data_IF_884894249435
#
_entry.id   IF_884894249435
#
_cell.length_a   1.000
_cell.length_b   1.000
_cell.length_c   1.000
_cell.angle_alpha   90.00
_cell.angle_beta   90.00
_cell.angle_gamma   90.00
#
_symmetry.space_group_name_H-M   'P 1'
#
loop_
_entity.id
_entity.type
_entity.pdbx_description
1 polymer ?
#
# COMPACT_ATOMS: atom_id res chain seq x y z
N UNK A 1 70.45 71.07 13.33
CA UNK A 1 70.71 69.90 14.76
C UNK A 1 69.24 69.45 14.03
N UNK A 2 69.33 67.72 15.16
CA UNK A 2 68.37 66.76 14.83
C UNK A 2 66.92 66.96 14.46
N UNK A 3 66.15 66.18 13.71
CA UNK A 3 66.26 64.45 13.28
C UNK A 3 65.56 64.32 11.96
N UNK A 4 66.24 63.21 11.13
CA UNK A 4 66.52 61.66 11.38
C UNK A 4 64.73 61.76 10.89
N UNK A 5 64.44 61.13 9.52
CA UNK A 5 64.35 59.80 9.09
C UNK A 5 63.16 59.10 9.60
N UNK A 6 63.03 57.96 8.60
CA UNK A 6 63.15 57.31 7.20
C UNK A 6 61.52 57.12 5.97
N UNK A 7 61.92 56.60 4.64
CA UNK A 7 61.18 56.15 4.20
C UNK A 7 61.23 54.41 4.01
N UNK A 8 60.31 53.92 3.30
CA UNK A 8 60.16 52.51 2.59
C UNK A 8 60.81 51.10 2.85
N UNK A 9 60.15 50.44 2.98
CA UNK A 9 59.77 48.85 1.71
C UNK A 9 60.85 48.52 1.11
N UNK A 10 60.75 47.12 0.73
CA UNK A 10 60.17 45.94 0.64
C UNK A 10 60.90 45.08 1.26
N UNK A 11 60.46 43.76 1.03
CA UNK A 11 60.50 42.53 -0.12
C UNK A 11 60.71 41.14 0.77
N UNK A 12 60.68 39.91 -0.24
CA UNK A 12 60.53 38.73 -0.42
C UNK A 12 60.54 37.34 0.38
N UNK A 13 60.22 36.67 -0.27
CA UNK A 13 59.56 35.26 -0.02
C UNK A 13 60.41 34.09 0.81
N UNK A 14 59.50 33.22 1.73
CA UNK A 14 60.21 32.09 1.38
C UNK A 14 59.17 30.94 1.87
N UNK A 15 59.64 29.52 1.43
CA UNK A 15 57.99 28.07 1.46
C UNK A 15 58.77 27.37 2.17
N UNK A 16 57.70 26.66 2.92
CA UNK A 16 57.39 25.62 3.60
C UNK A 16 56.52 25.08 4.48
N UNK A 17 56.20 24.22 4.90
CA UNK A 17 56.86 22.56 4.97
C UNK A 17 55.35 22.21 5.86
N UNK A 18 54.67 20.79 5.93
CA UNK A 18 53.51 19.95 6.37
C UNK A 18 54.22 18.77 7.10
N UNK A 19 53.27 18.22 7.57
CA UNK A 19 53.43 17.04 8.16
C UNK A 19 53.54 17.07 9.91
N UNK A 20 53.22 16.26 10.75
CA UNK A 20 52.20 15.28 11.59
C UNK A 20 52.19 15.53 12.82
N UNK A 21 50.65 15.03 13.12
CA UNK A 21 50.95 13.95 14.72
C UNK A 21 49.79 12.66 14.73
N UNK A 22 50.06 11.65 14.81
CA UNK A 22 49.33 10.27 14.63
C UNK A 22 49.51 10.33 16.70
N UNK A 23 48.65 9.76 17.29
CA UNK A 23 48.16 7.97 17.13
C UNK A 23 47.28 7.56 17.62
N UNK A 24 46.59 6.31 17.96
CA UNK A 24 46.03 5.46 19.34
C UNK A 24 44.73 5.41 19.44
N UNK A 25 43.93 5.06 19.74
CA UNK A 25 43.68 4.06 19.72
C UNK A 25 42.26 3.54 19.23
N UNK A 26 41.65 2.67 18.70
CA UNK A 26 40.14 1.56 18.73
C UNK A 26 39.31 1.12 20.20
N UNK A 27 38.70 0.85 20.56
CA UNK A 27 37.65 0.22 20.96
C UNK A 27 36.21 -0.07 20.70
N UNK A 28 36.02 -1.32 20.28
CA UNK A 28 34.54 -1.88 20.50
C UNK A 28 33.64 -2.19 21.76
N UNK A 29 32.40 -1.44 22.12
CA UNK A 29 31.71 -2.00 22.58
C UNK A 29 30.30 -1.80 21.99
N UNK A 30 29.19 -2.63 22.22
CA UNK A 30 27.92 -2.63 22.12
C UNK A 30 26.82 -1.94 22.65
N UNK A 31 25.41 -1.78 22.11
CA UNK A 31 24.25 -2.02 23.06
C UNK A 31 23.99 -0.96 24.07
N UNK A 32 23.12 -0.45 24.64
CA UNK A 32 21.94 -0.21 25.60
C UNK A 32 20.50 0.73 25.47
N UNK A 33 19.57 0.22 26.20
CA UNK A 33 18.41 1.18 25.60
C UNK A 33 18.51 2.35 26.24
N UNK A 34 17.49 3.09 26.10
CA UNK A 34 17.62 4.24 27.41
C UNK A 34 15.85 4.65 27.48
N UNK A 35 15.69 4.73 28.66
CA UNK A 35 14.23 4.93 29.31
C UNK A 35 14.21 6.45 29.44
N UNK A 36 13.14 6.54 29.36
CA UNK A 36 13.05 8.15 30.22
C UNK A 36 11.76 8.14 30.79
N UNK A 37 11.53 8.39 31.48
CA UNK A 37 10.52 8.42 32.75
C UNK A 37 9.87 9.82 32.31
N UNK A 38 8.42 10.00 32.57
CA UNK A 38 7.63 11.04 33.42
C UNK A 38 8.53 12.45 33.81
N UNK A 39 7.73 13.82 33.95
CA UNK A 39 7.41 14.60 34.13
C UNK A 39 5.84 14.50 34.91
N UNK A 40 5.53 15.17 36.11
CA UNK A 40 4.09 14.96 36.35
C UNK A 40 4.31 16.75 37.70
N UNK A 41 2.92 17.37 37.46
CA UNK A 41 2.44 17.89 37.70
C UNK A 41 0.63 18.92 37.52
N UNK A 42 -0.29 18.48 38.75
CA UNK A 42 -1.23 19.25 39.33
C UNK A 42 -1.72 20.57 38.60
N UNK A 43 -3.10 20.76 38.87
CA UNK A 43 -4.74 20.31 38.93
C UNK A 43 -5.39 21.82 38.56
N UNK A 44 -6.94 21.70 38.52
CA UNK A 44 -8.06 20.57 39.04
C UNK A 44 -9.43 20.85 38.33
N UNK A 45 -10.08 19.74 37.68
CA UNK A 45 -11.45 20.33 38.15
C UNK A 45 -12.23 18.46 37.94
N UNK A 46 -13.46 18.73 39.00
CA UNK A 46 -14.11 17.37 39.14
C UNK A 46 -14.86 17.34 38.06
N UNK A 47 -15.28 15.76 37.90
CA UNK A 47 -17.14 15.21 37.76
C UNK A 47 -16.74 13.96 38.01
N UNK A 48 -17.37 13.63 39.26
CA UNK A 48 -17.67 12.10 39.92
C UNK A 48 -18.76 11.41 39.35
N UNK A 49 -18.99 10.29 38.81
CA UNK A 49 -19.65 9.08 39.06
C UNK A 49 -18.83 7.94 39.47
N UNK A 50 -19.18 7.40 40.46
CA UNK A 50 -18.93 6.19 41.34
C UNK A 50 -19.90 4.88 41.43
N UNK A 51 -19.55 4.16 40.74
CA UNK A 51 -20.26 2.91 41.23
C UNK A 51 -19.29 1.47 41.45
N UNK A 52 -19.00 0.94 42.76
CA UNK A 52 -18.52 0.15 43.08
C UNK A 52 -18.82 -1.18 43.30
N UNK A 53 -17.78 -2.05 42.67
CA UNK A 53 -18.05 -3.91 42.41
C UNK A 53 -18.30 -4.35 44.15
N UNK A 54 -19.60 -4.44 44.14
CA UNK A 54 -20.08 -5.67 44.86
C UNK A 54 -20.43 -6.63 44.57
N UNK A 55 -20.21 -7.78 45.06
CA UNK A 55 -20.28 -9.31 44.34
C UNK A 55 -21.45 -9.57 45.65
N UNK A 56 -22.32 -9.99 44.54
CA UNK A 56 -23.51 -10.71 45.50
C UNK A 56 -24.20 -11.90 44.54
N UNK A 57 -23.80 -12.96 44.69
CA UNK A 57 -24.15 -13.89 44.00
C UNK A 57 -25.78 -14.25 44.42
N UNK A 58 -26.55 -14.11 43.43
CA UNK A 58 -28.18 -14.54 42.84
C UNK A 58 -28.46 -15.49 42.18
N UNK A 59 -28.42 -17.34 42.52
CA UNK A 59 -29.05 -18.23 42.36
C UNK A 59 -30.34 -17.74 41.88
N UNK A 60 -30.73 -17.24 40.52
CA UNK A 60 -32.14 -17.48 40.08
C UNK A 60 -32.40 -18.48 39.40
N UNK A 61 -33.31 -19.69 40.22
CA UNK A 61 -33.81 -21.04 39.62
C UNK A 61 -34.77 -20.58 38.67
N UNK A 62 -34.76 -20.40 37.31
CA UNK A 62 -35.71 -20.40 36.22
C UNK A 62 -36.48 -21.86 36.40
N UNK A 63 -37.61 -22.22 36.18
CA UNK A 63 -38.15 -23.80 36.37
C UNK A 63 -38.35 -24.04 34.90
N UNK A 64 -38.03 -24.90 34.61
CA UNK A 64 -37.58 -25.17 33.26
C UNK A 64 -38.49 -26.80 33.53
N UNK A 65 -39.14 -27.45 32.55
CA UNK A 65 -39.94 -28.88 32.60
C UNK A 65 -38.96 -29.81 32.47
N UNK A 66 -39.06 -30.65 33.07
CA UNK A 66 -38.22 -32.08 32.84
C UNK A 66 -38.59 -32.55 31.57
N UNK A 67 -37.88 -32.28 30.62
CA UNK A 67 -38.19 -33.29 29.38
C UNK A 67 -38.04 -32.65 27.44
N UNK A 68 -36.50 -32.43 28.11
CA UNK A 68 -35.67 -31.58 26.86
C UNK A 68 -34.28 -32.34 27.18
N UNK A 69 -34.43 -33.33 26.56
CA UNK A 69 -33.28 -34.29 25.98
C UNK A 69 -31.90 -33.69 25.21
N UNK A 70 -31.27 -33.70 26.18
CA UNK A 70 -29.46 -32.60 25.76
C UNK A 70 -29.11 -33.64 24.08
N UNK A 71 -29.87 -33.44 22.88
CA UNK A 71 -29.04 -34.48 22.09
C UNK A 71 -27.32 -34.27 22.08
N UNK A 72 -26.90 -34.85 22.37
CA UNK A 72 -25.35 -34.91 22.50
C UNK A 72 -24.78 -35.19 20.82
N UNK A 73 -23.48 -35.39 20.61
CA UNK A 73 -22.84 -34.77 19.26
C UNK A 73 -22.45 -36.80 19.36
N UNK A 74 -22.93 -37.22 17.72
CA UNK A 74 -22.86 -38.57 17.47
C UNK A 74 -22.94 -39.73 18.77
N UNK A 75 -24.34 -39.34 18.80
CA UNK A 75 -25.17 -39.90 20.02
C UNK A 75 -26.41 -40.83 19.47
N UNK A 76 -25.91 -42.72 19.43
CA UNK A 76 -27.09 -43.60 18.16
C UNK A 76 -27.83 -43.77 18.89
N UNK A 77 -28.27 -43.09 20.05
CA UNK A 77 -29.93 -43.63 20.83
C UNK A 77 -30.44 -42.84 21.04
N UNK A 78 -30.03 -41.38 19.99
CA UNK A 78 -30.97 -40.26 19.98
C UNK A 78 -31.09 -39.57 18.60
N UNK A 79 -30.75 -39.82 17.82
CA UNK A 79 -30.13 -39.49 16.60
C UNK A 79 -31.42 -40.27 15.54
N UNK A 80 -31.84 -39.02 14.55
CA UNK A 80 -32.43 -39.56 13.69
C UNK A 80 -31.88 -39.19 11.97
N UNK A 81 -30.75 -39.01 12.11
CA UNK A 81 -29.68 -38.85 11.09
C UNK A 81 -28.40 -39.63 10.69
N UNK A 82 -28.45 -40.33 10.37
CA UNK A 82 -27.07 -40.84 9.65
C UNK A 82 -26.05 -40.02 8.79
N UNK A 83 -25.27 -39.72 8.50
CA UNK A 83 -24.44 -39.15 7.57
C UNK A 83 -23.22 -39.91 7.72
N UNK A 84 -23.19 -40.63 6.64
CA UNK A 84 -21.54 -41.17 5.85
C UNK A 84 -21.05 -40.05 5.54
N UNK A 85 -19.53 -39.56 6.32
CA UNK A 85 -18.63 -38.95 5.64
C UNK A 85 -17.31 -39.51 4.74
N UNK A 86 -17.22 -39.58 3.71
CA UNK A 86 -16.36 -40.46 2.73
C UNK A 86 -15.65 -39.53 1.57
N UNK A 87 -14.44 -39.97 1.65
CA UNK A 87 -12.96 -39.95 0.76
C UNK A 87 -13.69 -39.32 -0.91
N UNK A 88 -14.03 -38.49 -1.09
CA UNK A 88 -14.48 -38.88 -2.94
C UNK A 88 -12.91 -38.64 -3.67
N UNK A 89 -12.92 -39.93 -4.55
CA UNK A 89 -11.34 -40.19 -4.75
C UNK A 89 -11.86 -39.54 -6.70
N UNK A 90 -10.72 -39.59 -7.16
CA UNK A 90 -10.83 -38.21 -8.36
C UNK A 90 -11.57 -39.07 -9.20
N UNK A 91 -12.02 -38.59 -10.24
CA UNK A 91 -12.88 -39.26 -11.57
C UNK A 91 -11.70 -39.14 -12.63
N UNK A 92 -10.63 -39.56 -12.35
CA UNK A 92 -9.51 -39.40 -13.03
C UNK A 92 -8.89 -40.71 -13.04
N UNK A 93 -8.49 -41.19 -11.49
CA UNK A 93 -7.92 -42.34 -10.98
C UNK A 93 -8.55 -43.99 -11.75
N UNK A 94 -8.19 -44.04 -12.80
CA UNK A 94 -8.54 -45.35 -13.36
C UNK A 94 -7.59 -46.66 -12.69
N UNK A 95 -7.68 -46.92 -11.74
CA UNK A 95 -7.26 -48.13 -10.94
C UNK A 95 -8.71 -49.16 -10.49
N UNK A 96 -7.82 -50.48 -11.30
CA UNK A 96 -8.85 -51.98 -10.98
C UNK A 96 -9.27 -51.78 -9.68
N UNK A 97 -10.40 -52.87 -9.83
CA UNK A 97 -11.29 -53.31 -8.27
C UNK A 97 -10.05 -54.16 -7.73
N UNK A 98 -9.35 -53.95 -6.75
CA UNK A 98 -8.29 -54.79 -5.96
C UNK A 98 -9.08 -54.63 -4.21
N UNK A 99 -8.76 -55.52 -3.94
CA UNK A 99 -9.61 -55.37 -2.29
C UNK A 99 -8.75 -54.90 -1.27
N UNK A 100 -9.04 -53.27 -1.23
CA UNK A 100 -8.40 -53.07 0.40
C UNK A 100 -9.55 -51.78 0.89
N UNK A 101 -10.59 -52.40 2.09
CA UNK A 101 -11.07 -52.03 2.31
C UNK A 101 -10.94 -51.16 3.90
N UNK A 102 -9.96 -50.01 3.25
CA UNK A 102 -9.96 -49.13 4.36
C UNK A 102 -9.73 -47.24 3.15
N UNK A 103 -10.84 -47.43 2.35
CA UNK A 103 -11.82 -46.14 2.32
C UNK A 103 -12.06 -45.39 3.26
N UNK A 104 -11.30 -44.62 4.37
CA UNK A 104 -11.66 -44.20 5.52
C UNK A 104 -13.30 -43.84 5.51
N UNK A 105 -14.35 -44.41 5.76
CA UNK A 105 -15.71 -43.95 5.60
C UNK A 105 -15.95 -43.85 7.27
N UNK A 106 -16.69 -42.53 7.25
CA UNK A 106 -16.95 -42.48 8.43
C UNK A 106 -18.09 -42.16 8.88
N UNK A 107 -19.09 -43.35 9.56
CA UNK A 107 -20.40 -42.82 9.78
C UNK A 107 -20.50 -41.77 11.32
N UNK A 108 -21.79 -40.69 11.31
CA UNK A 108 -21.67 -39.65 12.33
C UNK A 108 -23.28 -39.97 12.51
N UNK A 109 -23.47 -39.80 14.00
CA UNK A 109 -25.09 -40.13 14.34
C UNK A 109 -25.50 -38.61 14.41
N UNK A 110 -26.18 -37.90 13.54
CA UNK A 110 -26.58 -36.44 14.09
C UNK A 110 -28.49 -36.63 14.07
N UNK A 111 -28.80 -35.35 14.89
CA UNK A 111 -29.94 -34.64 14.87
C UNK A 111 -30.47 -33.96 13.92
N UNK A 112 -31.42 -33.70 13.46
CA UNK A 112 -32.50 -32.90 12.38
C UNK A 112 -32.26 -31.57 12.90
N UNK A 113 -32.80 -31.37 13.97
CA UNK A 113 -33.19 -30.66 14.81
C UNK A 113 -31.65 -29.41 15.08
N UNK A 114 -31.02 -29.99 15.30
CA UNK A 114 -29.29 -29.52 15.25
C UNK A 114 -28.69 -28.51 14.15
N UNK A 115 -29.19 -30.38 13.14
CA UNK A 115 -28.03 -29.55 11.77
C UNK A 115 -28.88 -28.92 10.96
N UNK A 116 -30.14 -28.89 10.97
CA UNK A 116 -30.73 -27.57 10.49
C UNK A 116 -30.32 -26.26 10.90
N UNK A 117 -29.28 -25.93 11.51
CA UNK A 117 -28.44 -24.72 12.11
C UNK A 117 -28.30 -23.95 10.22
N UNK A 118 -27.43 -25.49 9.78
CA UNK A 118 -26.82 -25.25 8.71
C UNK A 118 -27.65 -25.26 7.33
N UNK A 119 -27.89 -23.98 6.44
CA UNK A 119 -28.97 -23.71 5.28
C UNK A 119 -28.59 -25.15 4.22
N UNK A 120 -27.15 -25.93 4.12
CA UNK A 120 -27.49 -26.89 3.03
C UNK A 120 -28.29 -28.04 3.82
N UNK A 121 -27.79 -28.34 4.89
CA UNK A 121 -28.95 -29.99 5.82
C UNK A 121 -30.13 -29.49 5.87
N UNK A 122 -30.20 -28.14 6.61
CA UNK A 122 -32.33 -27.87 6.51
C UNK A 122 -32.65 -27.58 5.19
N UNK A 123 -31.79 -27.59 3.67
CA UNK A 123 -32.30 -27.82 2.46
C UNK A 123 -32.59 -29.61 2.00
N UNK A 124 -31.18 -30.30 2.59
CA UNK A 124 -31.35 -31.77 2.25
C UNK A 124 -32.66 -32.45 3.38
N UNK A 125 -32.79 -31.98 4.40
CA UNK A 125 -34.01 -32.19 5.70
C UNK A 125 -35.32 -32.17 4.98
N UNK A 126 -35.78 -30.83 3.95
CA UNK A 126 -37.04 -30.34 3.80
C UNK A 126 -37.85 -31.64 2.37
N UNK A 127 -38.99 -31.87 3.45
CA UNK A 127 -39.81 -32.88 2.33
C UNK A 127 -39.81 -32.86 0.97
N UNK A 128 -39.54 -31.45 0.35
CA UNK A 128 -39.35 -31.56 -1.48
C UNK A 128 -38.02 -32.90 -1.84
N UNK A 129 -36.71 -32.96 -0.79
CA UNK A 129 -35.94 -33.69 -1.13
C UNK A 129 -36.09 -35.05 -0.85
N UNK A 130 -37.12 -35.10 0.46
CA UNK A 130 -36.71 -36.53 0.88
C UNK A 130 -38.13 -37.40 -0.33
N UNK A 131 -38.74 -36.76 -0.86
CA UNK A 131 -39.74 -37.70 -1.37
C UNK A 131 -39.27 -38.05 -2.76
N UNK A 132 -38.42 -37.23 -3.40
CA UNK A 132 -37.65 -37.79 -4.36
C UNK A 132 -37.18 -39.16 -4.56
N UNK A 133 -36.11 -39.37 -2.93
CA UNK A 133 -35.68 -40.61 -2.80
C UNK A 133 -37.19 -42.00 -2.20
N UNK A 134 -38.32 -41.37 -1.72
CA UNK A 134 -39.34 -42.27 -1.61
C UNK A 134 -39.83 -42.76 -3.15
N UNK A 135 -40.17 -41.51 -4.02
CA UNK A 135 -40.96 -42.10 -5.06
C UNK A 135 -40.16 -42.96 -6.20
N UNK A 136 -38.58 -43.23 -5.98
CA UNK A 136 -37.85 -43.95 -6.15
C UNK A 136 -38.06 -45.55 -5.56
N UNK A 137 -37.93 -45.52 -4.76
CA UNK A 137 -38.26 -46.86 -3.83
C UNK A 137 -39.61 -47.84 -3.73
N UNK A 138 -40.73 -47.32 -4.21
CA UNK A 138 -41.82 -47.43 -4.57
C UNK A 138 -42.19 -47.82 -6.04
N UNK A 139 -41.41 -47.82 -7.15
CA UNK A 139 -41.20 -48.34 -8.56
C UNK A 139 -40.66 -49.48 -8.26
N UNK A 140 -39.90 -50.34 -7.75
CA UNK A 140 -39.58 -51.49 -7.03
C UNK A 140 -39.77 -52.38 -6.20
N UNK A 141 -40.71 -52.34 -5.53
CA UNK A 141 -41.32 -52.97 -4.04
C UNK A 141 -42.56 -53.42 -4.38
N UNK A 142 -43.23 -54.55 -4.89
CA UNK A 142 -44.43 -54.94 -4.61
C UNK A 142 -44.35 -55.68 -3.19
N UNK A 143 -45.66 -55.73 -2.51
CA UNK A 143 -46.52 -56.59 -1.34
C UNK A 143 -45.40 -56.81 -0.55
N UNK A 144 -45.36 -56.39 0.64
CA UNK A 144 -45.58 -56.90 1.45
C UNK A 144 -45.93 -55.73 2.84
N UNK A 145 -47.35 -55.56 3.54
CA UNK A 145 -47.70 -54.52 4.57
C UNK A 145 -47.41 -55.13 5.85
N UNK A 146 -46.65 -54.90 6.63
CA UNK A 146 -46.03 -55.23 8.02
C UNK A 146 -46.17 -53.97 8.71
N UNK A 147 -46.89 -53.10 9.66
CA UNK A 147 -46.31 -52.26 10.91
C UNK A 147 -44.98 -52.62 11.08
N UNK A 148 -44.48 -51.08 11.10
CA UNK A 148 -43.29 -51.04 12.03
C UNK A 148 -43.08 -49.03 12.14
N UNK A 149 -44.05 -49.47 13.40
CA UNK A 149 -43.31 -47.37 13.73
C UNK A 149 -41.75 -47.08 14.17
N UNK A 150 -41.42 -47.64 13.38
CA UNK A 150 -39.56 -47.17 13.29
C UNK A 150 -39.48 -46.30 12.57
N UNK A 151 -39.10 -45.16 13.27
CA UNK A 151 -38.84 -43.54 13.15
C UNK A 151 -37.76 -43.58 11.36
N UNK A 152 -38.16 -43.37 10.47
CA UNK A 152 -37.24 -43.49 9.50
C UNK A 152 -36.66 -42.39 9.46
N UNK A 153 -34.95 -43.44 9.80
CA UNK A 153 -33.79 -42.87 10.04
C UNK A 153 -33.41 -42.24 8.90
N UNK A 154 -32.64 -41.14 8.77
CA UNK A 154 -32.11 -40.41 7.28
C UNK A 154 -30.96 -40.54 7.32
N UNK A 155 -30.90 -41.14 6.07
CA UNK A 155 -29.01 -41.26 5.31
C UNK A 155 -28.89 -40.42 4.94
N UNK A 156 -28.02 -39.67 4.82
CA UNK A 156 -26.91 -38.75 3.88
C UNK A 156 -25.97 -39.16 4.07
N UNK A 157 -24.93 -38.54 2.55
CA UNK A 157 -23.33 -39.09 2.22
C UNK A 157 -23.07 -37.66 1.93
N UNK A 158 -21.81 -37.24 2.47
CA UNK A 158 -20.82 -36.31 1.83
C UNK A 158 -19.92 -36.38 1.94
N UNK A 159 -19.02 -36.07 0.67
CA UNK A 159 -18.09 -36.31 0.20
C UNK A 159 -17.15 -35.09 0.62
N UNK A 160 -15.91 -35.89 0.70
CA UNK A 160 -14.67 -34.75 1.36
C UNK A 160 -13.82 -34.66 0.23
N UNK A 161 -12.96 -33.81 1.03
CA UNK A 161 -11.61 -33.00 0.07
C UNK A 161 -10.11 -33.95 0.15
N UNK A 162 -9.27 -34.18 -0.73
CA UNK A 162 -8.16 -35.80 -0.03
C UNK A 162 -7.13 -34.81 0.37
N UNK A 163 -7.44 -34.60 1.83
CA UNK A 163 -6.59 -33.74 2.86
C UNK A 163 -6.45 -34.44 3.66
N UNK A 164 -5.24 -34.98 4.31
CA UNK A 164 -5.28 -35.63 5.36
C UNK A 164 -5.45 -35.32 6.85
N UNK A 165 -5.87 -34.12 6.60
CA UNK A 165 -7.03 -33.38 7.79
C UNK A 165 -8.48 -33.02 7.63
N UNK A 166 -8.99 -33.03 6.31
CA UNK A 166 -10.50 -32.59 6.01
C UNK A 166 -11.53 -33.65 6.77
N UNK A 167 -11.85 -34.17 6.99
CA UNK A 167 -12.65 -35.22 8.09
C UNK A 167 -12.40 -34.94 9.40
N UNK A 168 -11.27 -34.61 9.84
CA UNK A 168 -11.39 -33.81 11.16
C UNK A 168 -11.83 -32.50 11.26
N UNK A 169 -11.60 -31.78 10.37
CA UNK A 169 -12.21 -30.15 10.34
C UNK A 169 -13.53 -30.75 10.12
N UNK A 170 -14.07 -31.27 8.99
CA UNK A 170 -15.68 -31.33 9.08
C UNK A 170 -16.30 -32.05 10.71
N UNK A 171 -15.50 -33.08 11.16
CA UNK A 171 -16.01 -33.61 12.23
C UNK A 171 -16.22 -32.41 13.22
N UNK A 172 -15.03 -31.26 13.40
CA UNK A 172 -15.37 -30.17 14.16
C UNK A 172 -16.54 -29.05 13.88
N UNK A 173 -16.35 -28.68 12.45
CA UNK A 173 -17.78 -28.30 12.24
C UNK A 173 -19.10 -28.49 12.61
N UNK A 174 -19.38 -29.81 12.44
CA UNK A 174 -20.13 -30.49 12.59
C UNK A 174 -20.50 -30.77 14.73
N UNK A 175 -19.32 -30.55 15.18
CA UNK A 175 -19.35 -30.27 16.87
C UNK A 175 -19.90 -28.92 17.14
N UNK A 176 -19.56 -28.17 16.42
CA UNK A 176 -19.76 -26.40 16.52
C UNK A 176 -21.20 -26.35 16.41
N UNK A 177 -22.04 -27.03 15.53
CA UNK A 177 -23.88 -27.07 15.46
C UNK A 177 -24.12 -27.61 16.36
N UNK A 178 -23.37 -28.54 17.76
CA UNK A 178 -23.60 -28.63 18.99
C UNK A 178 -23.72 -27.54 19.77
N UNK A 179 -22.00 -27.13 20.55
CA UNK A 179 -21.32 -26.74 21.34
C UNK A 179 -21.79 -24.99 21.15
N UNK A 180 -21.95 -24.21 20.05
CA UNK A 180 -21.69 -23.21 19.97
C UNK A 180 -20.12 -22.55 20.02
N UNK A 181 -18.80 -23.65 20.54
CA UNK A 181 -17.92 -22.87 21.13
C UNK A 181 -16.79 -22.47 20.32
N UNK A 182 -17.10 -21.71 19.23
CA UNK A 182 -16.62 -20.91 18.48
C UNK A 182 -15.11 -19.80 19.29
N UNK A 183 -15.15 -19.78 20.35
CA UNK A 183 -13.84 -18.93 20.67
C UNK A 183 -13.07 -19.70 21.45
N UNK A 184 -13.39 -21.22 21.00
CA UNK A 184 -12.36 -21.99 22.14
C UNK A 184 -11.62 -22.82 21.15
N UNK A 185 -12.29 -22.97 20.28
CA UNK A 185 -11.86 -23.69 18.91
C UNK A 185 -10.95 -23.51 17.59
N UNK A 186 -11.76 -21.56 17.48
CA UNK A 186 -11.05 -20.72 16.61
C UNK A 186 -10.81 -19.97 17.52
N UNK A 187 -8.92 -20.25 17.74
CA UNK A 187 -7.76 -19.89 18.52
C UNK A 187 -6.40 -19.37 17.96
N UNK A 188 -6.50 -19.96 16.44
CA UNK A 188 -5.85 -19.22 15.31
C UNK A 188 -5.69 -18.79 13.72
N UNK A 189 -5.22 -18.22 13.49
CA UNK A 189 -5.56 -17.59 11.85
C UNK A 189 -5.69 -18.83 11.36
N UNK A 190 -4.91 -19.82 11.26
CA UNK A 190 -4.60 -21.33 10.36
C UNK A 190 -6.28 -21.96 10.83
N UNK A 191 -6.07 -22.11 11.94
CA UNK A 191 -7.36 -22.77 12.33
C UNK A 191 -9.03 -22.03 11.85
N UNK A 192 -9.03 -20.76 11.77
CA UNK A 192 -10.29 -19.95 11.11
C UNK A 192 -10.35 -20.39 9.41
N UNK A 193 -8.34 -20.25 8.64
CA UNK A 193 -8.99 -20.67 7.68
C UNK A 193 -8.61 -22.22 6.96
N UNK A 194 -9.05 -23.10 7.87
CA UNK A 194 -8.91 -24.39 7.54
C UNK A 194 -10.25 -24.87 8.00
N UNK A 195 -11.19 -24.32 9.12
CA UNK A 195 -12.51 -23.89 9.51
C UNK A 195 -13.58 -23.26 8.43
N UNK A 196 -13.23 -22.36 7.71
CA UNK A 196 -13.57 -21.23 7.08
C UNK A 196 -14.35 -21.84 5.54
N UNK A 197 -13.65 -22.49 4.99
CA UNK A 197 -14.24 -23.28 3.52
C UNK A 197 -14.74 -24.29 4.02
N UNK A 198 -14.98 -25.40 5.05
CA UNK A 198 -16.10 -25.77 5.14
C UNK A 198 -17.52 -25.33 5.64
N UNK A 199 -16.92 -24.40 6.69
CA UNK A 199 -18.07 -23.56 7.04
C UNK A 199 -19.56 -22.87 5.83
N UNK A 200 -18.34 -22.64 4.76
CA UNK A 200 -18.99 -21.67 3.89
C UNK A 200 -19.75 -23.38 2.87
N UNK A 201 -19.41 -24.17 2.83
CA UNK A 201 -19.43 -25.30 2.13
C UNK A 201 -21.17 -25.67 2.44
N UNK A 202 -21.07 -26.16 3.92
CA UNK A 202 -22.30 -26.79 4.04
C UNK A 202 -23.06 -25.16 5.13
N UNK A 203 -22.96 -23.95 4.41
CA UNK A 203 -23.46 -22.80 4.66
C UNK A 203 -24.62 -22.61 5.89
N UNK A 204 -23.04 -22.51 7.14
CA UNK A 204 -23.20 -22.47 8.72
C UNK A 204 -22.85 -21.09 9.03
N UNK A 205 -23.53 -20.20 8.82
CA UNK A 205 -23.63 -18.57 9.21
C UNK A 205 -22.87 -18.24 10.54
N UNK A 206 -23.45 -18.60 11.42
CA UNK A 206 -22.65 -18.14 12.94
C UNK A 206 -20.78 -19.11 12.68
N UNK A 207 -20.57 -19.99 12.25
CA UNK A 207 -19.22 -20.51 12.11
C UNK A 207 -18.74 -19.26 11.36
N UNK A 208 -19.30 -19.13 9.80
CA UNK A 208 -18.47 -18.20 9.22
C UNK A 208 -18.45 -16.52 9.64
N UNK A 209 -19.05 -15.71 10.34
CA UNK A 209 -19.33 -14.67 10.80
C UNK A 209 -18.10 -15.03 12.23
N UNK A 210 -17.84 -16.17 12.74
CA UNK A 210 -17.08 -16.04 13.81
C UNK A 210 -15.60 -16.31 13.34
N UNK A 211 -15.44 -17.18 12.37
CA UNK A 211 -14.12 -17.14 11.51
C UNK A 211 -13.45 -15.80 11.04
N UNK A 212 -14.76 -14.84 10.28
CA UNK A 212 -14.16 -13.75 9.70
C UNK A 212 -13.87 -12.79 10.38
N UNK A 213 -14.92 -12.44 11.96
CA UNK A 213 -14.04 -11.66 13.28
C UNK A 213 -13.16 -12.46 13.74
N UNK A 214 -12.40 -13.12 13.46
CA UNK A 214 -11.50 -13.54 13.93
C UNK A 214 -10.21 -13.36 13.47
N UNK A 215 -10.10 -13.89 12.19
CA UNK A 215 -9.45 -12.91 11.06
C UNK A 215 -9.43 -11.92 11.27
N UNK A 216 -10.19 -11.11 11.20
CA UNK A 216 -10.60 -9.27 11.28
C UNK A 216 -9.45 -8.62 12.73
N UNK A 217 -9.73 -9.86 13.52
CA UNK A 217 -8.72 -9.03 14.87
C UNK A 217 -7.35 -9.29 14.88
N UNK A 218 -7.01 -10.61 14.15
CA UNK A 218 -5.70 -10.96 14.52
C UNK A 218 -4.56 -10.75 13.51
N UNK A 219 -3.25 -10.67 13.56
CA UNK A 219 -2.11 -10.40 12.56
C UNK A 219 -1.71 -11.84 11.51
N UNK A 220 -1.77 -11.49 10.43
CA UNK A 220 -1.39 -12.75 9.26
C UNK A 220 0.01 -12.76 9.05
N UNK A 221 0.33 -14.25 9.03
CA UNK A 221 1.59 -14.26 7.91
C UNK A 221 1.14 -14.43 6.31
N UNK A 222 2.48 -14.31 5.70
CA UNK A 222 1.97 -13.88 4.11
C UNK A 222 1.20 -14.69 3.48
N UNK A 223 1.55 -16.14 3.81
CA UNK A 223 0.70 -17.47 3.56
C UNK A 223 -0.38 -17.63 3.91
N UNK A 224 -0.91 -17.04 5.09
CA UNK A 224 -2.58 -16.97 5.62
C UNK A 224 -3.17 -15.71 4.78
N UNK A 225 -2.40 -14.22 4.55
CA UNK A 225 -3.09 -13.48 3.88
C UNK A 225 -3.08 -13.79 2.59
N UNK A 226 -2.66 -14.81 2.01
CA UNK A 226 -2.66 -15.51 0.11
C UNK A 226 -4.12 -16.48 0.48
N UNK A 227 -4.41 -16.83 1.38
CA UNK A 227 -5.44 -17.99 1.97
C UNK A 227 -6.30 -16.96 1.94
N UNK A 228 -6.51 -15.80 2.75
CA UNK A 228 -7.79 -14.83 3.07
C UNK A 228 -8.33 -14.19 2.00
N UNK A 229 -6.88 -13.68 1.40
CA UNK A 229 -7.93 -13.15 -0.25
C UNK A 229 -7.99 -13.95 -0.98
N UNK A 230 -7.69 -15.35 -1.46
CA UNK A 230 -8.16 -16.46 -1.98
C UNK A 230 -10.01 -16.70 -1.67
N UNK A 231 -10.49 -16.46 -0.69
CA UNK A 231 -11.42 -17.03 0.64
C UNK A 231 -12.79 -15.44 0.05
N UNK A 232 -11.91 -14.19 -0.12
CA UNK A 232 -12.83 -13.32 0.03
C UNK A 232 -13.88 -13.36 -0.97
N UNK A 233 -13.90 -13.86 -2.38
CA UNK A 233 -14.60 -13.94 -3.25
C UNK A 233 -16.01 -14.82 -3.16
N UNK A 234 -15.98 -16.13 -1.82
CA UNK A 234 -17.11 -16.89 -1.57
C UNK A 234 -17.48 -16.13 -0.26
N UNK A 235 -17.05 -14.93 0.02
CA UNK A 235 -17.62 -13.99 1.53
C UNK A 235 -18.75 -13.28 0.97
N UNK A 236 -20.07 -12.71 1.82
CA UNK A 236 -20.88 -12.28 1.78
C UNK A 236 -19.75 -10.16 1.20
N UNK A 237 -20.50 -9.48 1.20
CA UNK A 237 -19.78 -7.37 1.11
C UNK A 237 -19.74 -7.35 2.40
N UNK A 238 -20.91 -8.12 3.31
CA UNK A 238 -20.83 -7.57 4.77
C UNK A 238 -19.50 -8.24 5.92
N UNK A 239 -19.21 -9.48 4.82
CA UNK A 239 -18.18 -9.94 5.82
C UNK A 239 -16.49 -10.09 5.14
N UNK A 240 -16.83 -9.70 3.72
CA UNK A 240 -15.33 -9.41 2.77
C UNK A 240 -14.28 -8.18 3.22
N UNK A 241 -15.55 -6.68 3.50
CA UNK A 241 -15.60 -5.41 3.56
C UNK A 241 -14.37 -5.02 4.75
N UNK A 242 -13.95 -5.53 5.59
CA UNK A 242 -13.17 -5.00 7.04
C UNK A 242 -12.01 -5.92 6.49
N UNK A 243 -11.85 -7.43 6.20
CA UNK A 243 -10.89 -7.85 5.61
C UNK A 243 -10.33 -7.45 4.23
N UNK A 244 -10.84 -6.83 2.97
CA UNK A 244 -10.25 -5.85 2.28
C UNK A 244 -9.57 -4.88 3.28
N UNK A 245 -10.16 -4.27 3.55
CA UNK A 245 -9.95 -2.85 4.16
C UNK A 245 -8.50 -3.00 4.73
N UNK A 246 -8.19 -4.39 5.28
CA UNK A 246 -6.56 -4.41 5.79
C UNK A 246 -5.87 -4.64 5.10
N UNK A 247 -5.93 -5.26 3.88
CA UNK A 247 -5.16 -5.34 2.81
C UNK A 247 -4.93 -4.22 1.57
N UNK A 248 -6.76 -3.74 1.37
CA UNK A 248 -6.18 -2.30 0.20
C UNK A 248 -5.37 -1.36 1.23
N UNK A 249 -4.49 -1.26 0.78
CA UNK A 249 -3.52 0.47 0.77
C UNK A 249 -4.26 1.31 -0.29
N UNK A 250 -4.88 1.88 0.74
CA UNK A 250 -6.21 2.67 0.95
C UNK A 250 -5.99 4.02 -0.80
N UNK A 251 -6.28 3.60 -1.55
CA UNK A 251 -6.27 4.57 -2.89
C UNK A 251 -4.99 4.39 -3.14
N UNK A 252 -4.99 5.14 -4.85
CA UNK A 252 -3.77 5.57 -5.45
C UNK A 252 -3.51 6.77 -4.88
N UNK A 253 -3.85 7.56 -4.27
CA UNK A 253 -3.85 9.29 -3.42
C UNK A 253 -2.74 8.96 -2.08
N UNK A 254 -3.26 7.59 -1.56
CA UNK A 254 -1.52 7.40 -0.16
C UNK A 254 -0.51 7.00 -0.84
N UNK A 255 -0.18 6.67 -1.54
CA UNK A 255 1.23 5.97 -1.98
C UNK A 255 1.23 7.47 -3.22
N UNK A 256 0.96 7.96 -3.49
CA UNK A 256 1.12 10.00 -4.44
C UNK A 256 1.19 10.64 -3.79
N UNK A 257 0.53 10.53 -2.69
CA UNK A 257 1.00 11.90 -1.27
C UNK A 257 2.32 11.27 -0.26
N UNK A 258 2.54 10.21 -0.72
CA UNK A 258 3.72 9.99 0.01
C UNK A 258 5.25 10.35 -1.12
N UNK A 259 4.93 9.81 -2.44
CA UNK A 259 6.18 9.77 -3.11
C UNK A 259 6.09 11.67 -3.28
N UNK A 260 5.30 12.68 -3.23
CA UNK A 260 4.76 14.04 -3.34
C UNK A 260 5.66 13.88 -2.43
N UNK A 261 5.30 13.91 -0.97
CA UNK A 261 6.26 14.39 0.25
C UNK A 261 8.24 14.39 0.28
N UNK A 262 8.32 12.91 -0.64
CA UNK A 262 9.52 12.54 -0.74
C UNK A 262 10.35 13.27 -1.98
N UNK A 263 9.44 13.95 -2.76
CA UNK A 263 10.42 14.76 -3.91
C UNK A 263 9.74 15.95 -3.63
N UNK A 264 9.12 16.39 -2.72
CA UNK A 264 9.27 17.78 -2.07
C UNK A 264 10.03 18.46 -1.19
N UNK A 265 10.44 17.15 -0.11
CA UNK A 265 11.92 17.29 0.37
C UNK A 265 13.29 16.76 -0.34
N UNK A 266 13.14 16.52 -1.34
CA UNK A 266 14.41 15.97 -2.49
C UNK A 266 14.53 17.10 -2.82
N UNK A 267 13.62 18.10 -3.37
CA UNK A 267 13.99 19.30 -3.98
C UNK A 267 14.16 20.66 -3.25
N UNK A 268 13.30 21.04 -2.42
CA UNK A 268 13.49 22.38 -1.09
C UNK A 268 14.36 21.95 -0.72
N UNK A 269 15.15 21.10 0.25
CA UNK A 269 15.53 20.48 1.25
C UNK A 269 17.46 20.92 1.27
N UNK A 270 18.02 22.25 1.78
CA UNK A 270 19.29 22.28 2.29
C UNK A 270 20.57 21.89 1.20
N UNK A 271 21.71 22.34 1.19
CA UNK A 271 22.75 21.98 -0.13
C UNK A 271 23.69 20.73 0.33
N UNK A 272 23.74 20.06 1.12
CA UNK A 272 23.74 18.90 1.49
C UNK A 272 23.08 17.44 1.03
N UNK A 273 21.67 17.36 0.54
CA UNK A 273 20.70 16.13 0.69
C UNK A 273 21.09 15.16 -0.53
N UNK A 274 22.61 15.58 -1.54
CA UNK A 274 22.85 13.97 -2.51
C UNK A 274 21.84 13.13 -2.39
N UNK A 275 22.38 12.51 -1.15
CA UNK A 275 21.95 11.25 -0.19
C UNK A 275 20.50 11.08 -0.41
N UNK A 276 19.15 11.50 -0.22
CA UNK A 276 18.12 11.70 -0.30
C UNK A 276 17.56 12.04 -1.82
N UNK A 277 17.96 12.84 -2.37
CA UNK A 277 18.12 12.74 -4.18
C UNK A 277 18.46 11.28 -5.06
N UNK A 278 19.96 10.91 -4.74
CA UNK A 278 19.15 9.32 -4.72
C UNK A 278 19.00 8.00 -4.17
N UNK A 279 18.55 8.32 -3.21
CA UNK A 279 17.23 7.53 -2.06
C UNK A 279 16.14 7.44 -2.91
N UNK A 280 15.49 9.09 -3.28
CA UNK A 280 14.30 9.12 -4.28
C UNK A 280 14.54 8.83 -5.64
N UNK A 281 15.55 9.17 -6.23
CA UNK A 281 15.90 8.21 -7.39
C UNK A 281 15.87 7.00 -7.81
N UNK A 282 16.32 6.60 -6.43
CA UNK A 282 16.14 4.81 -6.57
C UNK A 282 14.78 4.18 -6.27
N UNK A 283 13.89 5.08 -5.34
CA UNK A 283 12.70 4.71 -5.00
C UNK A 283 12.13 4.67 -6.24
N UNK A 284 11.93 5.90 -7.06
CA UNK A 284 10.56 6.17 -8.41
C UNK A 284 11.17 5.31 -9.67
N UNK A 285 12.62 4.54 -9.39
CA UNK A 285 12.87 3.39 -10.38
C UNK A 285 12.38 2.30 -9.97
N UNK A 286 12.18 1.61 -8.71
CA UNK A 286 11.83 0.72 -8.02
C UNK A 286 10.91 0.69 -7.49
N UNK A 287 9.89 1.80 -8.19
CA UNK A 287 8.36 1.98 -7.58
C UNK A 287 7.14 0.86 -8.72
N UNK A 288 6.37 0.38 -7.95
CA UNK A 288 5.46 -0.67 -8.51
C UNK A 288 3.81 0.27 -9.68
N UNK A 289 3.79 1.41 -9.11
CA UNK A 289 2.89 2.27 -10.36
C UNK A 289 3.82 3.23 -11.01
N UNK A 290 4.77 3.00 -11.95
CA UNK A 290 5.24 4.10 -12.73
C UNK A 290 4.31 5.36 -13.19
N UNK A 291 3.20 4.68 -13.32
CA UNK A 291 1.97 6.19 -14.01
C UNK A 291 1.74 6.69 -12.41
N UNK A 292 1.65 6.31 -11.12
CA UNK A 292 1.40 7.26 -10.67
C UNK A 292 2.65 7.78 -9.85
N UNK A 293 3.92 7.66 -10.02
CA UNK A 293 5.27 8.17 -9.99
C UNK A 293 5.27 9.19 -11.37
N UNK A 294 4.47 9.01 -12.36
CA UNK A 294 4.57 10.10 -13.33
C UNK A 294 3.44 11.02 -12.82
N UNK A 295 2.49 11.05 -12.49
CA UNK A 295 1.57 12.16 -12.03
C UNK A 295 1.79 12.78 -11.20
N UNK A 296 2.67 12.27 -10.10
CA UNK A 296 3.52 13.25 -9.09
C UNK A 296 4.97 13.95 -9.81
N UNK A 297 5.28 13.50 -10.53
CA UNK A 297 6.56 14.36 -11.30
C UNK A 297 5.95 15.51 -12.36
N UNK A 298 5.11 14.92 -12.64
CA UNK A 298 4.34 15.96 -13.81
C UNK A 298 3.61 16.76 -13.28
N UNK A 299 2.93 16.86 -11.50
CA UNK A 299 1.99 17.97 -10.95
C UNK A 299 3.61 18.98 -10.18
N UNK A 300 4.54 18.30 -9.76
CA UNK A 300 6.20 19.30 -9.19
C UNK A 300 6.10 20.09 -10.49
N UNK A 301 6.64 19.25 -11.42
CA UNK A 301 7.21 19.86 -12.64
C UNK A 301 6.33 21.35 -13.20
N UNK A 302 5.35 21.23 -12.91
CA UNK A 302 3.92 22.04 -13.62
C UNK A 302 4.30 23.59 -12.48
N UNK A 303 4.28 22.61 -11.42
CA UNK A 303 4.15 23.68 -10.48
C UNK A 303 5.93 24.86 -10.53
N UNK A 304 7.16 23.82 -10.52
CA UNK A 304 8.29 24.84 -10.44
C UNK A 304 8.22 25.53 -11.94
N UNK A 305 7.67 24.87 -12.77
CA UNK A 305 8.10 25.63 -14.01
C UNK A 305 7.28 27.07 -14.06
N UNK A 306 5.81 27.20 -13.44
CA UNK A 306 5.03 28.41 -13.41
C UNK A 306 5.91 29.18 -12.34
N UNK A 307 6.17 28.76 -11.58
CA UNK A 307 6.96 29.49 -10.55
C UNK A 307 8.39 30.40 -11.42
N UNK A 308 9.09 29.78 -11.99
CA UNK A 308 10.01 30.04 -13.03
C UNK A 308 9.67 31.11 -13.97
N UNK A 309 8.52 30.70 -14.44
CA UNK A 309 7.59 31.99 -15.48
C UNK A 309 7.68 33.42 -14.73
N UNK A 310 6.55 33.23 -13.78
CA UNK A 310 6.11 33.82 -13.01
C UNK A 310 7.22 35.04 -12.35
N UNK A 311 8.47 34.25 -11.91
CA UNK A 311 10.02 35.36 -11.42
C UNK A 311 10.23 35.96 -12.68
N UNK A 312 10.82 35.45 -14.09
CA UNK A 312 11.10 35.60 -14.71
C UNK A 312 10.37 36.56 -15.70
N UNK A 313 8.96 36.98 -15.39
CA UNK A 313 7.81 37.49 -16.10
C UNK A 313 8.28 39.06 -15.24
N UNK A 314 8.06 38.86 -13.62
CA UNK A 314 8.21 39.93 -12.96
C UNK A 314 9.48 40.71 -12.91
N UNK A 315 10.75 39.82 -13.41
CA UNK A 315 12.16 40.29 -13.34
C UNK A 315 12.37 41.03 -14.86
N UNK A 316 11.66 40.65 -15.77
CA UNK A 316 11.54 41.16 -17.31
C UNK A 316 10.65 42.64 -17.09
N UNK A 317 9.59 42.55 -16.57
CA UNK A 317 8.47 43.83 -16.51
C UNK A 317 9.44 45.27 -16.32
N UNK A 318 8.68 45.88 -17.21
CA UNK A 318 9.27 47.35 -17.59
C UNK A 318 9.37 48.24 -16.05
N UNK A 319 8.54 47.95 -15.39
CA UNK A 319 8.05 48.72 -14.11
C UNK A 319 9.03 48.59 -13.29
N UNK A 320 9.64 47.53 -13.40
CA UNK A 320 10.76 47.16 -12.13
C UNK A 320 12.39 47.88 -12.63
N UNK A 321 12.43 48.12 -13.88
CA UNK A 321 13.62 48.57 -14.39
C UNK A 321 13.93 50.14 -14.49
N UNK A 322 14.19 50.51 -13.05
CA UNK A 322 14.23 51.26 -12.27
C UNK A 322 15.60 51.67 -11.08
N UNK A 323 16.20 52.57 -10.99
CA UNK A 323 17.22 52.87 -10.57
C UNK A 323 16.67 52.90 -8.82
N UNK A 324 16.12 51.96 -8.26
CA UNK A 324 15.43 52.61 -6.72
C UNK A 324 16.43 50.97 -6.22
N UNK A 325 16.23 51.34 -4.66
CA UNK A 325 17.06 50.26 -3.93
C UNK A 325 16.09 48.91 -3.67
N UNK A 326 14.93 49.44 -3.86
CA UNK A 326 13.21 48.36 -3.48
C UNK A 326 13.28 47.71 -4.49
N UNK A 327 13.38 48.68 -5.57
CA UNK A 327 13.12 47.33 -6.84
C UNK A 327 14.77 46.73 -7.37
N UNK A 328 15.20 46.72 -6.69
CA UNK A 328 16.76 46.13 -7.28
C UNK A 328 16.83 44.51 -6.12
N UNK A 329 16.14 45.08 -4.57
CA UNK A 329 16.15 44.28 -4.04
C UNK A 329 14.83 42.92 -4.46
N UNK A 330 13.58 43.34 -5.25
CA UNK A 330 12.69 42.48 -5.83
C UNK A 330 12.89 41.87 -7.08
N UNK A 331 13.79 42.95 -7.71
CA UNK A 331 14.69 41.89 -8.49
C UNK A 331 15.71 40.70 -8.68
N UNK A 332 16.60 41.08 -7.13
CA UNK A 332 17.00 39.96 -6.84
C UNK A 332 16.20 38.87 -6.26
N UNK A 333 15.17 38.96 -5.41
CA UNK A 333 14.38 37.69 -4.92
C UNK A 333 13.68 37.04 -6.57
N UNK A 334 13.55 37.87 -7.25
CA UNK A 334 12.61 37.26 -8.48
C UNK A 334 13.69 36.00 -9.10
N UNK A 335 15.10 36.41 -9.46
CA UNK A 335 16.06 36.03 -9.78
C UNK A 335 16.32 34.64 -9.23
N UNK A 336 16.40 34.72 -7.90
CA UNK A 336 16.97 33.66 -7.36
C UNK A 336 16.02 32.89 -6.97
N UNK A 337 14.78 33.23 -7.16
CA UNK A 337 13.55 32.40 -6.94
C UNK A 337 13.41 31.28 -8.01
N UNK A 338 13.56 32.17 -9.26
CA UNK A 338 13.91 31.67 -10.67
C UNK A 338 15.27 31.00 -10.88
N UNK A 339 16.18 30.74 -10.35
CA UNK A 339 17.16 29.87 -10.10
C UNK A 339 16.97 28.58 -9.26
N UNK A 340 16.59 28.87 -8.30
CA UNK A 340 16.15 27.58 -7.29
C UNK A 340 15.30 26.63 -7.74
N UNK A 341 13.85 27.42 -8.44
CA UNK A 341 13.03 26.35 -9.08
C UNK A 341 13.90 25.84 -10.53
N UNK A 342 14.45 26.52 -10.93
CA UNK A 342 15.39 25.65 -11.99
C UNK A 342 15.88 24.80 -12.09
N UNK A 343 16.61 24.82 -10.55
CA UNK A 343 17.60 23.46 -10.35
C UNK A 343 16.79 22.16 -9.91
N UNK A 344 15.36 22.67 -9.01
CA UNK A 344 14.44 21.77 -9.16
C UNK A 344 13.57 21.14 -10.60
N UNK A 345 13.21 22.02 -11.46
CA UNK A 345 12.97 21.12 -12.68
C UNK A 345 14.74 20.44 -13.29
N UNK A 346 15.61 20.90 -13.23
CA UNK A 346 16.81 20.57 -13.49
C UNK A 346 16.65 18.67 -13.27
N UNK A 347 16.35 18.55 -12.10
CA UNK A 347 16.42 17.19 -11.20
C UNK A 347 15.30 16.39 -11.54
N UNK A 348 14.27 17.02 -11.34
CA UNK A 348 12.62 16.84 -11.82
C UNK A 348 13.00 16.28 -13.43
N UNK A 349 13.28 16.57 -14.86
CA UNK A 349 13.30 16.45 -16.00
C UNK A 349 14.38 15.08 -15.98
N UNK A 350 15.59 15.13 -14.56
CA UNK A 350 16.40 13.94 -15.21
C UNK A 350 15.62 12.69 -14.41
N UNK A 351 14.62 12.79 -13.59
CA UNK A 351 14.06 11.91 -13.12
C UNK A 351 12.90 11.08 -14.25
N UNK A 352 12.34 12.08 -14.37
CA UNK A 352 11.30 11.77 -15.32
C UNK A 352 11.85 11.09 -16.68
N UNK A 353 13.43 11.87 -17.55
CA UNK A 353 13.69 10.79 -18.30
C UNK A 353 14.50 9.92 -18.44
N UNK A 354 14.99 9.52 -17.04
CA UNK A 354 14.98 8.16 -16.45
C UNK A 354 13.65 7.25 -16.24
N UNK A 355 12.44 7.92 -16.10
CA UNK A 355 11.41 6.71 -16.16
C UNK A 355 10.90 6.71 -17.54
N UNK A 356 11.37 7.61 -18.72
CA UNK A 356 10.35 7.79 -19.63
C UNK A 356 9.28 8.23 -19.74
N UNK A 357 8.88 9.33 -18.80
CA UNK A 357 7.76 9.89 -18.89
C UNK A 357 7.40 11.58 -18.24
N UNK A 358 8.54 12.04 -19.70
CA UNK A 358 8.64 13.83 -20.01
C UNK A 358 8.07 14.29 -21.01
N UNK A 359 6.99 13.44 -21.40
CA UNK A 359 6.46 13.65 -22.99
C UNK A 359 5.56 15.09 -22.48
N UNK A 360 4.99 15.37 -21.52
CA UNK A 360 4.28 16.63 -20.52
C UNK A 360 5.07 16.90 -20.36
N UNK A 361 6.52 17.29 -19.92
CA UNK A 361 7.53 17.99 -19.44
C UNK A 361 8.14 19.00 -21.07
N UNK A 362 8.35 18.15 -22.09
CA UNK A 362 8.77 18.23 -23.47
C UNK A 362 7.59 19.16 -24.26
N UNK A 363 6.23 18.52 -24.11
CA UNK A 363 5.77 19.96 -24.60
C UNK A 363 5.21 21.22 -23.63
N UNK A 364 5.31 20.79 -22.66
CA UNK A 364 5.01 22.52 -21.40
C UNK A 364 6.34 23.10 -21.82
N UNK A 365 7.90 22.65 -21.90
CA UNK A 365 8.73 23.16 -21.97
C UNK A 365 8.92 23.75 -23.61
N UNK A 366 8.26 23.39 -24.53
CA UNK A 366 8.33 23.69 -25.70
C UNK A 366 7.61 24.21 -26.62
N UNK A 367 6.46 25.10 -25.81
CA UNK A 367 5.25 25.72 -25.93
C UNK A 367 5.01 26.97 -25.49
N UNK A 368 6.36 27.87 -25.05
CA UNK A 368 6.81 29.05 -24.46
C UNK A 368 6.98 30.05 -25.27
N UNK A 369 6.30 30.79 -26.48
CA UNK A 369 7.04 32.05 -26.91
C UNK A 369 7.47 32.98 -25.97
N UNK A 370 5.94 33.57 -25.01
CA UNK A 370 6.60 34.35 -23.62
C UNK A 370 7.80 34.31 -22.87
N UNK A 371 7.57 32.77 -22.44
CA UNK A 371 8.95 32.38 -21.60
C UNK A 371 9.92 32.78 -21.92
N UNK A 372 10.22 32.60 -23.31
CA UNK A 372 11.28 32.93 -24.87
C UNK A 372 11.82 33.92 -24.54
N UNK A 373 10.69 35.19 -25.20
CA UNK A 373 10.84 36.26 -24.63
C UNK A 373 10.88 37.17 -23.37
N UNK A 374 10.97 36.44 -22.19
CA UNK A 374 11.44 36.68 -21.28
C UNK A 374 12.83 36.72 -20.76
N UNK A 375 13.20 35.28 -21.24
CA UNK A 375 14.44 35.52 -21.19
C UNK A 375 15.38 35.69 -22.18
N UNK A 376 14.66 36.51 -22.98
CA UNK A 376 15.33 37.70 -24.01
C UNK A 376 15.65 38.89 -23.13
N UNK A 377 14.41 38.81 -22.43
CA UNK A 377 14.56 40.59 -21.95
C UNK A 377 15.25 40.85 -20.67
N UNK A 378 14.94 39.71 -19.80
CA UNK A 378 16.25 38.86 -18.69
C UNK A 378 17.13 39.54 -18.86
N UNK A 379 18.00 38.49 -19.88
CA UNK A 379 19.30 38.76 -20.50
C UNK A 379 19.82 39.38 -21.23
N UNK A 380 19.23 40.26 -21.25
CA UNK A 380 19.48 41.68 -21.93
C UNK A 380 20.62 42.81 -21.53
N UNK A 381 20.09 43.07 -20.05
CA UNK A 381 21.16 43.76 -19.05
C UNK A 381 21.98 42.91 -18.45
N UNK A 382 22.99 43.63 -17.46
CA UNK A 382 24.29 42.85 -17.11
C UNK A 382 24.22 42.42 -15.70
N UNK A 383 22.77 42.94 -15.34
CA UNK A 383 22.09 42.97 -13.57
C UNK A 383 22.21 41.33 -13.17
N UNK A 384 22.05 40.56 -14.13
CA UNK A 384 21.81 39.48 -13.63
C UNK A 384 23.05 38.26 -13.51
N UNK A 385 24.13 38.64 -13.90
CA UNK A 385 25.38 37.98 -13.88
C UNK A 385 25.45 38.34 -12.16
N UNK A 386 25.70 39.73 -11.79
CA UNK A 386 25.93 39.76 -10.06
C UNK A 386 24.86 38.54 -9.67
N UNK A 387 23.78 39.39 -9.29
CA UNK A 387 22.51 38.21 -8.66
C UNK A 387 22.63 36.55 -9.03
N UNK A 388 22.62 36.04 -10.05
CA UNK A 388 22.55 34.72 -10.39
C UNK A 388 23.28 34.44 -11.89
N UNK A 389 24.60 33.93 -11.65
CA UNK A 389 25.15 33.66 -13.08
C UNK A 389 25.33 32.07 -13.34
N UNK A 390 24.12 31.45 -12.44
CA UNK A 390 23.78 30.32 -13.06
C UNK A 390 22.82 30.14 -13.46
N UNK A 391 21.64 31.10 -13.58
CA UNK A 391 20.66 30.53 -14.08
C UNK A 391 20.26 30.17 -16.04
N UNK A 392 20.99 30.91 -16.45
CA UNK A 392 21.46 30.93 -17.94
C UNK A 392 21.74 29.04 -18.09
N UNK A 393 22.97 28.94 -17.88
CA UNK A 393 23.50 27.21 -17.14
C UNK A 393 22.32 26.35 -17.23
N UNK A 394 21.40 26.16 -16.30
CA UNK A 394 20.25 25.87 -15.48
C UNK A 394 18.97 25.49 -16.89
N UNK A 395 18.90 26.57 -17.01
CA UNK A 395 17.88 26.74 -18.09
C UNK A 395 18.77 25.95 -19.47
N UNK A 396 19.71 26.54 -19.95
CA UNK A 396 20.25 25.86 -21.22
C UNK A 396 20.53 24.21 -21.09
N UNK A 397 20.80 23.33 -19.66
CA UNK A 397 21.03 22.10 -18.81
C UNK A 397 19.46 21.74 -19.32
N UNK A 398 18.55 22.03 -19.18
CA UNK A 398 16.86 21.54 -19.01
C UNK A 398 16.62 21.48 -20.47
N UNK A 399 16.56 22.48 -21.30
CA UNK A 399 16.55 22.52 -22.39
C UNK A 399 17.09 21.62 -23.55
N UNK A 400 18.52 21.11 -23.47
CA UNK A 400 19.24 20.58 -24.05
C UNK A 400 19.36 18.64 -23.57
N UNK A 401 18.94 18.60 -21.97
CA UNK A 401 18.32 17.44 -21.75
C UNK A 401 17.01 16.96 -22.34
N UNK A 402 16.00 17.66 -22.47
CA UNK A 402 14.99 17.68 -23.09
C UNK A 402 14.81 17.43 -24.15
N UNK A 403 16.06 18.27 -25.67
CA UNK A 403 16.00 17.71 -26.88
C UNK A 403 16.62 16.62 -26.98
N UNK A 404 18.13 16.34 -26.14
CA UNK A 404 18.45 15.15 -26.21
C UNK A 404 17.56 14.26 -26.50
N UNK A 405 16.56 13.70 -25.22
CA UNK A 405 15.72 12.31 -24.78
C UNK A 405 14.66 12.67 -25.92
N UNK A 406 14.51 13.45 -26.76
CA UNK A 406 13.37 13.29 -28.10
C UNK A 406 14.38 13.07 -28.93
N UNK A 407 15.40 13.65 -29.68
CA UNK A 407 15.94 13.17 -30.50
C UNK A 407 16.87 11.64 -30.39
N UNK A 408 16.76 11.42 -29.49
CA UNK A 408 17.26 9.73 -29.14
C UNK A 408 16.18 9.13 -28.92
N UNK A 409 15.25 9.35 -29.15
CA UNK A 409 14.05 8.42 -28.96
C UNK A 409 13.42 8.02 -27.79
N UNK A 410 14.26 8.38 -26.60
CA UNK A 410 13.97 8.00 -25.36
C UNK A 410 12.53 8.39 -24.81
N UNK A 411 12.03 9.87 -25.42
CA UNK A 411 10.66 10.44 -24.91
C UNK A 411 9.95 10.60 -26.39
N UNK A 412 8.76 10.06 -26.48
CA UNK A 412 7.76 10.30 -27.65
C UNK A 412 6.86 11.67 -27.97
N UNK A 413 7.71 12.65 -28.14
CA UNK A 413 6.49 14.08 -27.62
C UNK A 413 5.47 13.73 -29.13
N UNK A 414 4.35 14.20 -28.98
CA UNK A 414 3.57 14.50 -30.47
C UNK A 414 4.47 15.94 -30.58
N UNK A 415 4.37 15.39 -32.29
CA UNK A 415 4.93 16.40 -33.62
C UNK A 415 6.69 16.95 -33.13
N UNK A 416 7.09 15.62 -32.27
CA UNK A 416 8.51 15.73 -32.70
C UNK A 416 9.28 16.81 -33.19
N UNK A 417 9.53 16.90 -34.62
CA UNK A 417 9.85 18.08 -35.28
C UNK A 417 9.50 19.56 -34.94
N UNK A 418 8.47 19.90 -34.16
CA UNK A 418 8.11 21.24 -34.36
C UNK A 418 8.57 21.17 -32.60
N UNK A 419 8.37 20.43 -31.84
CA UNK A 419 9.30 20.16 -30.39
C UNK A 419 10.64 20.53 -30.40
N UNK A 420 11.27 19.75 -31.51
CA UNK A 420 12.65 19.90 -31.65
C UNK A 420 13.37 21.44 -32.03
N UNK A 421 12.51 21.71 -32.57
CA UNK A 421 12.45 23.30 -33.31
C UNK A 421 12.88 24.42 -32.14
N UNK A 422 11.26 24.31 -31.64
CA UNK A 422 11.10 25.07 -30.06
C UNK A 422 12.19 25.33 -29.22
N UNK A 423 12.38 23.81 -29.00
CA UNK A 423 13.77 23.58 -28.04
C UNK A 423 15.25 24.11 -28.58
N UNK A 424 15.33 23.66 -29.47
CA UNK A 424 16.42 24.23 -30.59
C UNK A 424 16.24 26.22 -30.41
N UNK A 425 15.39 26.53 -30.80
CA UNK A 425 15.42 28.19 -30.66
C UNK A 425 15.57 29.00 -29.34
N UNK A 426 14.69 28.21 -28.40
CA UNK A 426 15.24 28.46 -27.10
C UNK A 426 16.74 28.47 -26.46
N UNK A 427 17.28 27.35 -26.53
CA UNK A 427 18.71 26.95 -26.63
C UNK A 427 19.78 27.72 -27.32
N UNK A 428 18.88 28.11 -28.12
CA UNK A 428 20.18 29.14 -29.32
C UNK A 428 20.12 30.77 -28.90
N UNK A 429 18.62 31.16 -28.12
CA UNK A 429 18.60 32.18 -27.53
C UNK A 429 19.62 32.47 -25.87
N UNK A 430 19.84 31.44 -25.22
CA UNK A 430 20.20 31.87 -24.43
C UNK A 430 22.38 31.22 -24.57
N UNK A 431 21.98 30.47 -25.39
CA UNK A 431 23.56 30.69 -26.15
C UNK A 431 24.29 31.31 -26.63
N UNK A 432 23.69 32.41 -27.59
CA UNK A 432 23.99 33.78 -28.02
C UNK A 432 24.26 34.62 -26.98
N UNK A 433 23.56 34.90 -26.00
CA UNK A 433 23.28 35.87 -24.63
C UNK A 433 24.75 35.58 -24.20
N UNK A 434 24.48 33.96 -24.05
CA UNK A 434 26.57 33.71 -22.62
C UNK A 434 27.34 33.54 -23.61
N UNK A 435 27.48 33.55 -25.29
CA UNK A 435 28.42 33.27 -26.07
C UNK A 435 28.56 34.99 -26.76
N UNK A 436 27.83 36.31 -26.76
CA UNK A 436 27.89 37.58 -26.75
C UNK A 436 29.27 38.39 -26.17
N UNK A 437 28.72 37.83 -24.54
CA UNK A 437 29.91 37.78 -23.44
C UNK A 437 31.07 37.22 -23.65
N UNK A 438 31.05 36.13 -23.90
CA UNK A 438 32.34 35.95 -24.04
C UNK A 438 33.75 36.32 -25.07
N UNK A 439 33.00 37.03 -26.01
CA UNK A 439 33.78 37.93 -26.71
C UNK A 439 34.14 39.07 -26.24
N UNK A 440 33.45 39.70 -24.97
CA UNK A 440 33.44 40.98 -24.69
C UNK A 440 34.22 40.91 -23.30
N UNK A 441 34.82 40.20 -22.95
CA UNK A 441 35.97 39.30 -21.36
C UNK A 441 37.12 39.29 -21.95
#
# INVERSE_FOLDING_TARGET
MSSRNSRMIPNSFRKRQRVPQHHISAMRISSTAAIMETFADKTMSESSQKLRRTSSSSTTATSTNPNTTTSSFNDPSTADVILRLFMEQSPFDSASPSDSADQSDIQIYLHSHVINRSKYFAALLSDRWQHEKITDRNNNAAEDSRNDDNFSLIHLNLGVLDNPNSITIHLTVFQLLYTNDFATVIDSASTALEILPVALEILFEDCIKSCVKFLEAVPWSEEEEQRVLSLIPFLHEEESKELLARVSLGKDDSCEEMLHGLILEAIHSHPNMAFVKAFVAKLLRDFSSRESARRVLEREFEKSLKIVKESLEEYSSPDFRGDHNETEAIQRLNLHTAMTNGRHLLWLVERMIELRVADSAVKEWSEQAAFTADLQRAFRDDAWRNFVPGLPAVVLRCTCKLANAVATGTIIAARQNEACQRLASCSECVQRQCLAHAAQS
#
